data_IF_147218882105
#
_entry.id   IF_147218882105
#
_cell.length_a   1.000
_cell.length_b   1.000
_cell.length_c   1.000
_cell.angle_alpha   90.00
_cell.angle_beta   90.00
_cell.angle_gamma   90.00
#
_symmetry.space_group_name_H-M   'P 1'
#
loop_
_entity.id
_entity.type
_entity.pdbx_description
1 polymer ?
#
# COMPACT_ATOMS: atom_id res chain seq x y z
N UNK A 1 -37.41 36.08 50.32
CA UNK A 1 -37.16 34.62 50.55
C UNK A 1 -38.83 33.98 50.31
N UNK A 2 -39.14 33.11 49.26
CA UNK A 2 -39.47 31.78 49.48
C UNK A 2 -39.85 31.64 47.71
N UNK A 3 -39.32 30.43 47.18
CA UNK A 3 -39.10 29.53 46.37
C UNK A 3 -40.00 29.47 45.52
N UNK A 4 -40.80 29.83 43.99
CA UNK A 4 -41.62 29.10 43.33
C UNK A 4 -41.04 28.04 42.81
N UNK A 5 -41.93 26.70 42.77
CA UNK A 5 -41.60 25.35 42.09
C UNK A 5 -41.77 25.58 41.06
N UNK A 6 -41.09 25.67 40.08
CA UNK A 6 -41.61 24.95 38.41
C UNK A 6 -41.65 23.37 38.62
N UNK A 7 -42.88 23.35 37.81
CA UNK A 7 -43.19 21.67 37.83
C UNK A 7 -42.77 21.19 36.68
N UNK A 8 -42.38 19.49 36.54
CA UNK A 8 -41.87 18.67 35.87
C UNK A 8 -42.32 18.55 34.16
N UNK A 9 -42.99 19.03 33.84
CA UNK A 9 -44.01 19.15 32.73
C UNK A 9 -43.63 19.97 31.50
N UNK A 10 -42.40 20.54 31.52
CA UNK A 10 -42.19 21.47 30.14
C UNK A 10 -40.30 20.57 29.40
N UNK A 11 -40.02 19.63 29.85
CA UNK A 11 -39.11 19.13 29.48
C UNK A 11 -39.14 17.90 28.75
N UNK A 12 -40.12 17.75 28.16
CA UNK A 12 -40.08 16.35 27.25
C UNK A 12 -40.76 16.68 25.95
N UNK A 13 -40.75 18.03 25.65
CA UNK A 13 -40.80 18.39 24.41
C UNK A 13 -39.40 18.92 23.16
N UNK A 14 -38.37 18.12 24.33
CA UNK A 14 -36.80 18.12 23.13
C UNK A 14 -36.21 17.11 22.89
N UNK A 15 -36.78 16.15 23.58
CA UNK A 15 -36.02 14.76 23.36
C UNK A 15 -36.53 13.83 22.10
N UNK A 16 -37.14 14.54 20.93
CA UNK A 16 -37.51 13.96 19.65
C UNK A 16 -36.81 14.51 18.39
N UNK A 17 -35.14 14.70 18.76
CA UNK A 17 -34.79 15.30 17.96
C UNK A 17 -33.86 14.22 17.91
N UNK A 18 -34.40 12.78 16.87
CA UNK A 18 -33.63 11.46 16.50
C UNK A 18 -32.41 11.64 15.92
N UNK A 19 -31.02 11.34 16.40
CA UNK A 19 -29.92 11.49 16.23
C UNK A 19 -30.22 10.66 14.73
N UNK A 20 -30.79 10.83 14.00
CA UNK A 20 -30.05 10.27 12.46
C UNK A 20 -29.73 11.47 11.29
N UNK A 21 -28.34 11.30 11.56
CA UNK A 21 -27.84 12.42 11.33
C UNK A 21 -26.21 12.22 10.75
N UNK A 22 -25.99 11.05 10.52
CA UNK A 22 -24.37 10.72 10.12
C UNK A 22 -24.99 11.89 9.00
N UNK A 23 -23.35 12.67 9.27
CA UNK A 23 -23.19 13.89 8.47
C UNK A 23 -22.21 12.78 6.89
N UNK A 24 -22.95 12.70 6.06
CA UNK A 24 -23.27 12.22 4.61
C UNK A 24 -22.27 12.98 3.62
N UNK A 25 -21.44 14.51 4.37
CA UNK A 25 -20.40 14.91 3.69
C UNK A 25 -19.41 15.74 3.95
N UNK A 26 -18.34 14.85 5.07
CA UNK A 26 -16.98 15.14 5.56
C UNK A 26 -15.92 14.41 4.27
N UNK A 27 -16.22 15.28 3.31
CA UNK A 27 -14.85 15.19 2.86
C UNK A 27 -14.22 15.56 3.34
N UNK A 28 -12.85 15.51 3.32
CA UNK A 28 -11.51 15.69 4.19
C UNK A 28 -11.15 16.71 3.92
N UNK A 29 -11.11 18.23 4.81
CA UNK A 29 -10.98 19.48 4.95
C UNK A 29 -9.40 19.52 3.61
N UNK A 30 -9.89 20.37 2.86
CA UNK A 30 -8.99 21.05 1.68
C UNK A 30 -7.83 21.17 2.33
N UNK A 31 -7.71 21.64 3.53
CA UNK A 31 -6.18 22.00 3.92
C UNK A 31 -5.42 21.19 4.83
N UNK A 32 -6.23 19.83 4.86
CA UNK A 32 -5.35 18.50 5.19
C UNK A 32 -4.44 18.08 4.46
N UNK A 33 -3.53 18.45 3.77
CA UNK A 33 -2.92 17.93 2.47
C UNK A 33 -1.76 16.66 3.34
N UNK A 34 -1.65 15.45 2.54
CA UNK A 34 -0.50 14.72 3.05
C UNK A 34 0.29 15.32 2.07
N UNK A 35 1.71 15.29 2.60
CA UNK A 35 3.04 15.50 2.29
C UNK A 35 3.89 14.45 1.97
N UNK A 36 4.60 14.19 0.80
CA UNK A 36 4.86 13.07 -0.01
C UNK A 36 6.24 13.62 -0.79
N UNK A 37 7.26 13.41 0.10
CA UNK A 37 9.13 14.08 -0.20
C UNK A 37 9.56 12.87 -0.86
N UNK A 38 9.92 12.66 -2.18
CA UNK A 38 10.94 11.87 -2.91
C UNK A 38 11.99 12.51 -2.12
N UNK A 39 12.87 11.46 -1.98
CA UNK A 39 14.20 11.86 -1.54
C UNK A 39 15.46 10.52 -1.86
N UNK A 40 16.66 11.00 -2.27
CA UNK A 40 17.99 9.95 -1.76
C UNK A 40 18.07 9.45 -0.78
N UNK A 41 18.25 8.18 -0.18
CA UNK A 41 18.82 7.90 1.08
C UNK A 41 19.58 6.44 0.93
N UNK A 42 20.71 5.91 0.91
CA UNK A 42 21.38 5.05 1.21
C UNK A 42 20.71 3.83 1.99
N UNK A 43 19.87 2.66 1.89
CA UNK A 43 19.62 1.87 2.65
C UNK A 43 19.99 0.57 2.31
N UNK A 44 19.66 -0.38 3.41
CA UNK A 44 20.35 -2.03 3.18
C UNK A 44 19.37 -2.83 3.84
N UNK A 45 18.18 -2.89 3.07
CA UNK A 45 17.15 -3.78 3.84
C UNK A 45 17.12 -5.39 3.85
N UNK A 46 18.52 -5.46 2.75
CA UNK A 46 18.93 -6.99 3.05
C UNK A 46 20.15 -7.17 3.17
N UNK A 47 20.55 -5.99 3.40
CA UNK A 47 22.18 -5.59 4.14
C UNK A 47 23.21 -5.31 3.17
N UNK A 48 22.89 -5.06 2.15
CA UNK A 48 23.66 -4.24 0.94
C UNK A 48 23.27 -2.59 0.70
N UNK A 49 24.11 -2.17 0.99
CA UNK A 49 24.19 -0.81 0.85
C UNK A 49 24.10 -0.37 -0.40
N UNK A 50 22.81 0.52 -1.21
CA UNK A 50 22.89 1.11 -2.08
C UNK A 50 22.56 2.38 -2.14
N UNK A 51 22.41 3.75 -3.09
CA UNK A 51 21.68 4.16 -3.20
C UNK A 51 20.14 4.15 -3.96
N UNK A 52 19.32 4.46 -3.21
CA UNK A 52 17.80 4.53 -3.45
C UNK A 52 16.45 5.98 -4.00
N UNK A 53 16.03 5.55 -4.43
CA UNK A 53 14.52 7.21 -4.43
C UNK A 53 13.82 6.50 -3.30
N UNK A 54 13.24 7.04 -2.65
CA UNK A 54 12.26 6.63 -1.62
C UNK A 54 10.83 7.93 -1.16
N UNK A 55 9.97 7.60 -0.88
CA UNK A 55 8.70 8.35 -0.25
C UNK A 55 8.89 8.11 1.36
N UNK A 56 8.45 9.42 1.87
CA UNK A 56 7.90 9.42 3.46
C UNK A 56 7.03 11.38 3.19
N UNK A 57 6.88 10.91 4.63
CA UNK A 57 5.72 11.68 5.05
C UNK A 57 6.47 13.03 5.19
N UNK A 58 7.79 12.73 5.86
CA UNK A 58 8.79 14.15 5.74
C UNK A 58 10.31 13.77 4.88
N UNK A 59 10.87 14.18 4.74
CA UNK A 59 12.54 13.95 4.12
C UNK A 59 13.34 13.08 5.23
N UNK A 60 12.76 12.79 6.31
CA UNK A 60 13.95 12.00 7.53
C UNK A 60 12.66 10.60 7.93
N UNK A 61 11.83 10.64 7.41
CA UNK A 61 10.61 9.16 7.19
C UNK A 61 10.71 8.26 6.06
N UNK A 62 11.26 9.38 4.96
CA UNK A 62 11.53 8.26 4.11
C UNK A 62 12.30 7.21 4.15
N UNK A 63 11.46 6.21 3.32
CA UNK A 63 11.55 4.43 3.90
C UNK A 63 11.65 3.75 2.75
N UNK A 64 11.57 2.76 2.77
CA UNK A 64 11.02 1.18 1.67
C UNK A 64 10.59 0.12 2.33
N UNK A 65 9.28 -0.01 1.94
CA UNK A 65 8.08 0.65 1.23
C UNK A 65 8.19 1.90 1.45
N UNK A 66 7.78 2.40 0.68
CA UNK A 66 6.90 4.39 0.82
C UNK A 66 5.82 3.90 1.99
N UNK A 67 5.33 4.97 2.87
CA UNK A 67 4.63 5.17 3.58
C UNK A 67 3.29 4.43 3.11
N UNK A 68 2.65 4.09 3.89
CA UNK A 68 1.06 3.49 3.31
C UNK A 68 -0.10 4.94 3.52
N UNK A 69 -0.45 5.39 2.26
CA UNK A 69 -1.64 5.91 1.76
C UNK A 69 -2.93 5.13 2.39
N UNK A 70 -4.07 6.24 2.67
CA UNK A 70 -5.00 6.14 2.75
C UNK A 70 -6.10 6.53 3.02
N UNK A 71 -7.43 6.15 2.34
CA UNK A 71 -8.44 7.01 2.26
C UNK A 71 -9.66 5.79 2.54
N UNK A 72 -10.92 6.89 2.82
CA UNK A 72 -12.00 5.98 2.67
C UNK A 72 -12.88 6.29 0.98
N UNK A 73 -13.27 5.13 0.45
CA UNK A 73 -14.58 5.41 -0.36
C UNK A 73 -15.58 6.81 -0.25
N UNK A 74 -15.00 7.72 -1.75
CA UNK A 74 -16.12 8.73 -1.40
C UNK A 74 -14.79 10.06 -1.23
N UNK A 75 -13.85 9.86 -0.65
CA UNK A 75 -12.97 11.08 -0.21
C UNK A 75 -12.38 11.58 -1.77
N UNK A 76 -11.51 12.74 -1.26
CA UNK A 76 -10.46 13.32 -2.09
C UNK A 76 -9.01 13.56 -1.57
N UNK A 77 -8.45 12.67 -2.14
CA UNK A 77 -6.65 12.88 -2.02
C UNK A 77 -6.29 14.39 -2.81
N UNK A 78 -5.28 14.86 -1.85
CA UNK A 78 -4.49 16.16 -2.02
C UNK A 78 -3.24 15.72 -1.49
N UNK A 79 -2.21 14.89 -2.19
CA UNK A 79 -0.76 14.51 -1.82
C UNK A 79 0.01 16.26 -2.76
N UNK A 80 0.42 16.53 -1.85
CA UNK A 80 1.70 17.46 -2.50
C UNK A 80 3.09 16.82 -2.51
N UNK A 81 3.26 16.13 -3.35
CA UNK A 81 4.89 15.67 -3.49
C UNK A 81 5.83 16.61 -4.07
N UNK A 82 6.78 17.07 -3.12
CA UNK A 82 8.15 17.35 -3.40
C UNK A 82 9.08 16.44 -3.44
N UNK A 83 9.87 16.92 -4.85
CA UNK A 83 11.23 16.37 -5.36
C UNK A 83 12.06 17.12 -4.57
N UNK A 84 12.78 16.06 -4.09
CA UNK A 84 14.26 16.34 -3.34
C UNK A 84 15.18 16.05 -3.75
N UNK A 85 15.44 14.79 -5.05
CA UNK A 85 16.23 14.06 -5.71
C UNK A 85 17.77 14.70 -5.98
N UNK A 86 18.82 14.37 -5.87
CA UNK A 86 20.04 14.84 -6.43
C UNK A 86 20.79 13.72 -6.57
N UNK A 87 20.85 12.43 -6.27
CA UNK A 87 21.75 11.71 -6.67
C UNK A 87 21.92 11.42 -8.11
N UNK A 88 23.27 12.05 -9.07
CA UNK A 88 23.32 12.19 -10.63
C UNK A 88 23.25 10.55 -11.18
N UNK A 89 23.63 9.01 -10.41
CA UNK A 89 23.63 8.08 -10.72
C UNK A 89 21.89 7.54 -11.17
N UNK A 90 21.09 8.34 -10.59
CA UNK A 90 19.73 7.78 -11.05
C UNK A 90 18.43 9.11 -11.49
N UNK A 91 17.86 8.73 -12.15
CA UNK A 91 16.78 10.33 -12.67
C UNK A 91 15.86 10.82 -11.48
N UNK A 92 16.47 12.69 -11.45
CA UNK A 92 16.51 13.70 -10.43
C UNK A 92 15.18 14.34 -10.52
N UNK A 93 14.66 13.60 -11.46
CA UNK A 93 12.68 14.15 -11.52
C UNK A 93 12.29 13.00 -11.03
N UNK A 94 11.14 13.52 -11.19
CA UNK A 94 9.90 12.38 -10.63
C UNK A 94 8.68 12.12 -11.31
N UNK A 95 7.80 11.33 -11.25
CA UNK A 95 6.05 11.52 -10.93
C UNK A 95 6.00 10.04 -10.72
N UNK A 96 4.20 10.47 -10.02
CA UNK A 96 3.49 9.31 -9.31
C UNK A 96 2.69 8.74 -9.66
N UNK A 97 2.53 7.46 -10.24
CA UNK A 97 1.33 7.05 -10.57
C UNK A 97 0.55 6.64 -9.23
N UNK A 98 -0.47 6.26 -9.64
CA UNK A 98 -1.49 5.73 -8.25
C UNK A 98 -2.28 4.75 -9.17
N UNK A 99 -1.63 3.34 -8.57
CA UNK A 99 -1.74 2.43 -9.40
C UNK A 99 -3.13 1.77 -9.14
N UNK A 100 -3.87 1.81 -10.25
CA UNK A 100 -5.39 1.61 -10.21
C UNK A 100 -6.71 2.40 -10.36
N UNK A 101 -6.46 3.10 -9.64
CA UNK A 101 -7.25 4.79 -9.99
C UNK A 101 -7.64 4.90 -11.01
N UNK A 102 -8.98 4.88 -11.40
CA UNK A 102 -9.64 5.38 -12.44
C UNK A 102 -9.34 7.05 -13.16
N UNK A 103 -8.54 7.92 -12.10
CA UNK A 103 -8.66 9.31 -13.03
C UNK A 103 -9.47 9.58 -13.68
N UNK A 104 -10.78 9.53 -13.60
CA UNK A 104 -11.99 9.87 -14.05
C UNK A 104 -11.97 11.48 -13.63
N UNK A 105 -11.71 12.00 -15.00
CA UNK A 105 -11.68 13.60 -15.23
C UNK A 105 -10.57 14.77 -14.09
N UNK A 106 -9.57 13.68 -13.81
CA UNK A 106 -8.68 13.79 -13.23
C UNK A 106 -7.47 13.29 -13.98
N UNK A 107 -7.16 13.09 -15.55
CA UNK A 107 -6.39 12.38 -15.66
C UNK A 107 -4.76 13.30 -15.54
N UNK A 108 -4.68 14.46 -15.70
CA UNK A 108 -3.61 15.14 -15.31
C UNK A 108 -2.58 14.51 -13.89
N UNK A 109 -3.47 13.92 -13.31
CA UNK A 109 -2.89 13.64 -11.71
C UNK A 109 -3.01 11.86 -11.95
N UNK A 110 -2.97 11.52 -12.94
CA UNK A 110 -2.75 10.17 -13.16
C UNK A 110 -1.30 9.60 -13.32
N UNK A 111 -0.18 10.38 -13.70
CA UNK A 111 1.59 10.30 -13.04
C UNK A 111 2.09 9.78 -14.01
N UNK A 112 1.11 9.32 -15.22
CA UNK A 112 2.39 8.63 -16.37
C UNK A 112 3.28 9.63 -17.42
N UNK A 113 4.81 9.86 -16.92
CA UNK A 113 5.41 10.75 -17.44
C UNK A 113 5.46 10.62 -18.87
N UNK A 114 5.02 11.93 -19.68
CA UNK A 114 4.84 12.43 -20.96
C UNK A 114 3.40 11.93 -21.57
N UNK A 115 2.59 11.34 -21.00
CA UNK A 115 1.59 11.13 -21.61
C UNK A 115 0.39 12.09 -20.58
N UNK A 116 -0.01 11.88 -19.10
CA UNK A 116 -0.27 12.63 -18.26
C UNK A 116 -0.30 13.39 -17.94
N UNK A 117 1.32 13.90 -17.56
CA UNK A 117 2.21 14.86 -17.21
C UNK A 117 3.65 15.01 -17.77
N UNK A 118 4.37 16.16 -17.84
CA UNK A 118 5.74 16.29 -17.30
C UNK A 118 5.95 16.33 -16.44
N UNK A 119 7.35 15.61 -16.00
CA UNK A 119 8.28 14.91 -14.81
C UNK A 119 7.98 16.10 -13.65
N UNK A 120 7.86 16.28 -12.64
CA UNK A 120 8.05 17.10 -11.57
C UNK A 120 9.91 17.47 -11.80
N UNK A 121 10.15 18.57 -11.54
CA UNK A 121 11.90 18.82 -11.80
C UNK A 121 12.04 18.89 -10.25
N UNK A 122 13.37 18.43 -9.88
CA UNK A 122 14.05 18.38 -8.78
C UNK A 122 13.63 20.22 -8.03
N UNK A 123 13.65 19.73 -6.53
CA UNK A 123 13.41 21.40 -5.60
C UNK A 123 12.03 21.80 -6.03
N UNK A 124 10.83 21.34 -6.78
CA UNK A 124 9.71 21.67 -7.06
C UNK A 124 8.67 20.62 -6.67
N UNK A 125 7.64 21.11 -5.88
CA UNK A 125 6.49 20.20 -5.76
C UNK A 125 4.94 20.38 -6.52
N UNK A 126 4.42 19.34 -6.76
CA UNK A 126 2.58 18.80 -7.72
C UNK A 126 2.18 18.56 -6.45
N UNK A 127 0.68 19.42 -6.73
CA UNK A 127 0.16 19.09 -6.16
C UNK A 127 -0.82 18.02 -6.96
N UNK A 128 -1.55 16.45 -6.75
CA UNK A 128 -2.28 15.28 -6.81
C UNK A 128 -3.32 15.86 -6.05
N UNK A 129 -4.84 16.15 -6.45
CA UNK A 129 -5.89 16.05 -6.84
C UNK A 129 -6.94 16.06 -7.34
N UNK A 130 -7.26 14.41 -6.97
CA UNK A 130 -8.36 13.37 -7.38
C UNK A 130 -9.54 12.82 -6.30
N UNK A 131 -9.96 12.12 -6.30
CA UNK A 131 -11.20 11.85 -5.90
C UNK A 131 -11.45 10.19 -6.14
N UNK A 132 -11.79 9.81 -4.89
CA UNK A 132 -12.42 8.19 -5.50
C UNK A 132 -13.34 7.61 -5.22
N UNK A 133 -14.39 8.16 -5.68
CA UNK A 133 -15.49 8.32 -5.51
C UNK A 133 -16.94 6.74 -5.58
N UNK A 134 -15.77 5.87 -6.61
CA UNK A 134 -16.53 4.53 -6.54
C UNK A 134 -15.75 3.56 -6.63
N UNK A 135 -14.25 3.71 -6.08
CA UNK A 135 -13.34 2.90 -5.84
C UNK A 135 -12.92 2.76 -4.08
N UNK A 136 -12.83 1.23 -4.07
CA UNK A 136 -12.46 0.97 -2.83
C UNK A 136 -11.62 -0.62 -2.79
N UNK A 137 -10.60 -0.67 -1.97
CA UNK A 137 -10.00 -2.10 -2.25
C UNK A 137 -8.58 -1.69 -1.97
N UNK A 138 -7.43 -2.53 -2.42
CA UNK A 138 -5.84 -2.33 -2.39
C UNK A 138 -5.38 -2.18 -3.71
N UNK A 139 -4.57 -1.02 -3.36
CA UNK A 139 -3.97 -0.33 -4.59
C UNK A 139 -2.45 -0.26 -4.26
N UNK A 140 -1.85 0.30 -4.87
CA UNK A 140 -0.63 0.76 -4.64
C UNK A 140 0.12 2.33 -5.26
N UNK A 141 1.04 2.98 -5.01
CA UNK A 141 1.79 4.21 -5.62
C UNK A 141 3.52 4.02 -6.27
N UNK A 142 3.40 4.14 -6.89
CA UNK A 142 5.35 4.18 -7.82
C UNK A 142 5.55 5.04 -8.74
N UNK A 143 6.43 5.24 -8.80
CA UNK A 143 7.34 6.41 -9.70
C UNK A 143 6.83 5.51 -11.14
N UNK A 144 6.51 6.47 -11.77
CA UNK A 144 5.83 6.63 -13.25
C UNK A 144 6.68 7.05 -14.47
N UNK A 145 8.27 7.49 -13.76
CA UNK A 145 9.28 8.02 -14.95
C UNK A 145 10.22 6.89 -14.89
N UNK A 146 10.42 6.70 -16.25
CA UNK A 146 11.44 5.41 -16.39
C UNK A 146 11.35 4.43 -15.91
N UNK A 147 12.31 3.80 -15.33
CA UNK A 147 12.74 2.49 -14.31
C UNK A 147 12.60 2.73 -12.94
N UNK A 148 12.72 4.49 -12.49
CA UNK A 148 12.84 4.72 -11.49
C UNK A 148 12.31 4.13 -10.19
N UNK A 149 10.88 3.55 -10.44
CA UNK A 149 10.01 2.86 -8.95
C UNK A 149 11.17 1.68 -9.06
N UNK A 150 11.73 0.91 -9.46
CA UNK A 150 13.01 -0.47 -8.90
C UNK A 150 14.13 0.53 -8.50
N UNK A 151 14.44 1.38 -7.95
CA UNK A 151 15.03 2.17 -7.35
C UNK A 151 14.32 2.73 -5.52
N UNK A 152 13.45 1.89 -5.71
CA UNK A 152 12.52 1.99 -4.21
C UNK A 152 11.42 3.12 -4.30
N UNK A 153 11.20 3.56 -5.35
CA UNK A 153 10.45 4.62 -4.95
C UNK A 153 8.23 3.58 -5.57
N UNK A 154 8.05 3.31 -4.23
CA UNK A 154 6.77 2.16 -4.24
C UNK A 154 6.38 2.22 -3.15
N UNK A 155 5.00 2.12 -2.78
CA UNK A 155 4.32 2.33 -1.78
C UNK A 155 2.69 1.50 -1.46
N UNK A 156 1.99 1.19 -0.66
CA UNK A 156 0.83 0.86 -0.68
C UNK A 156 -0.12 1.99 -0.86
N UNK A 157 -1.03 1.64 -1.26
CA UNK A 157 -2.30 2.93 -0.79
C UNK A 157 -3.68 1.79 -0.85
N UNK A 158 -4.37 2.14 0.25
CA UNK A 158 -5.44 1.54 0.46
C UNK A 158 -6.86 2.66 1.04
N UNK A 159 -7.52 1.98 -0.12
CA UNK A 159 -9.12 2.90 -0.02
C UNK A 159 -10.12 1.74 0.97
N UNK A 160 -10.47 2.08 2.10
CA UNK A 160 -11.31 1.86 3.33
C UNK A 160 -12.98 1.95 2.53
N UNK A 161 -13.34 0.61 2.98
CA UNK A 161 -15.06 0.79 2.51
C UNK A 161 -15.65 0.90 3.52
N UNK A 162 -16.29 2.13 4.55
CA UNK A 162 -17.04 1.25 5.63
C UNK A 162 -18.49 0.51 5.21
N UNK A 163 -18.90 0.44 4.21
CA UNK A 163 -19.42 -0.77 3.87
C UNK A 163 -19.72 -1.64 3.13
N UNK A 164 -18.56 -1.99 3.25
CA UNK A 164 -17.54 -3.37 2.94
C UNK A 164 -18.41 -4.62 3.32
N UNK A 165 -18.77 -5.30 1.70
CA UNK A 165 -19.66 -6.16 1.90
C UNK A 165 -19.12 -8.22 2.54
N UNK A 166 -17.63 -8.22 2.96
CA UNK A 166 -16.67 -8.63 3.70
C UNK A 166 -16.50 -8.25 4.73
N UNK A 167 -17.24 -7.37 5.50
CA UNK A 167 -16.63 -6.86 6.65
C UNK A 167 -16.87 -7.40 7.99
N UNK A 168 -17.75 -8.05 8.07
CA UNK A 168 -18.23 -9.27 9.00
C UNK A 168 -16.92 -10.89 8.50
N UNK A 169 -16.33 -11.04 7.58
CA UNK A 169 -15.74 -12.13 7.34
C UNK A 169 -14.29 -11.93 8.16
N UNK A 170 -13.83 -10.82 8.84
CA UNK A 170 -12.33 -10.33 9.70
C UNK A 170 -12.85 -9.72 10.70
N UNK A 171 -11.89 -10.03 11.91
CA UNK A 171 -11.42 -9.11 13.12
C UNK A 171 -10.68 -7.78 12.95
N UNK A 172 -9.75 -8.09 12.32
CA UNK A 172 -8.53 -6.64 12.21
C UNK A 172 -8.58 -6.95 10.69
N UNK A 173 -8.54 -5.52 10.38
CA UNK A 173 -8.22 -5.00 8.93
C UNK A 173 -7.01 -3.37 9.05
N UNK A 174 -5.68 -3.17 9.23
CA UNK A 174 -5.17 -2.25 9.71
C UNK A 174 -3.74 -2.48 9.22
N UNK A 175 -2.86 -1.28 9.05
CA UNK A 175 -1.43 -1.66 8.61
C UNK A 175 -0.76 -2.28 9.02
N UNK A 176 -0.73 -3.25 10.27
CA UNK A 176 -0.12 -4.28 10.52
C UNK A 176 -0.61 -5.38 9.44
N UNK A 177 -1.64 -5.36 8.46
CA UNK A 177 -2.34 -6.51 7.61
C UNK A 177 -1.95 -6.09 6.61
N UNK A 178 -1.13 -5.20 5.86
CA UNK A 178 -0.40 -4.77 4.70
C UNK A 178 0.65 -5.65 4.69
N UNK A 179 0.78 -6.57 3.80
CA UNK A 179 1.90 -6.92 3.49
C UNK A 179 1.94 -7.17 1.75
N UNK A 180 3.79 -6.17 1.61
CA UNK A 180 4.13 -5.94 0.60
C UNK A 180 5.40 -6.89 0.41
N UNK A 181 5.11 -7.28 -0.75
CA UNK A 181 6.34 -8.08 -1.49
C UNK A 181 7.23 -7.43 -2.99
N UNK A 182 8.26 -7.42 -2.53
CA UNK A 182 9.27 -6.49 -4.01
C UNK A 182 10.38 -7.06 -4.04
N UNK A 183 10.66 -7.06 -5.19
CA UNK A 183 12.10 -7.57 -5.99
C UNK A 183 13.17 -6.39 -5.34
N UNK A 184 14.45 -6.85 -5.12
CA UNK A 184 15.19 -5.48 -4.90
C UNK A 184 16.56 -5.97 -5.18
N UNK A 185 17.69 -4.95 -5.90
CA UNK A 185 18.25 -4.94 -7.04
C UNK A 185 19.47 -4.36 -6.23
N UNK A 186 20.81 -4.52 -6.09
CA UNK A 186 22.10 -4.52 -5.94
C UNK A 186 22.51 -3.51 -6.53
N UNK A 187 22.31 -3.03 -8.13
CA UNK A 187 22.45 -2.11 -8.78
C UNK A 187 21.16 -1.23 -9.23
N UNK A 188 21.56 -0.12 -9.50
CA UNK A 188 20.34 1.06 -10.46
C UNK A 188 19.92 0.77 -11.25
N UNK A 189 18.57 1.24 -10.89
CA UNK A 189 17.74 0.67 -12.33
C UNK A 189 18.56 1.75 -13.83
N UNK A 190 18.77 2.34 -13.46
CA UNK A 190 19.61 2.67 -15.08
C UNK A 190 21.06 1.85 -15.34
N UNK A 191 21.69 1.11 -14.27
CA UNK A 191 22.76 0.32 -14.32
C UNK A 191 22.59 -0.68 -15.00
N UNK A 192 20.99 -1.13 -14.54
CA UNK A 192 20.53 -2.54 -14.97
C UNK A 192 19.95 -2.29 -16.34
N UNK A 193 19.51 -1.31 -16.75
CA UNK A 193 18.95 -1.05 -18.03
C UNK A 193 19.97 -0.47 -19.01
N UNK A 194 21.24 -0.02 -18.32
CA UNK A 194 22.37 0.33 -19.24
C UNK A 194 23.13 -0.77 -19.59
N UNK A 195 22.59 -1.93 -18.61
CA UNK A 195 23.40 -3.95 -19.04
C UNK A 195 22.74 -4.46 -20.04
N UNK A 196 21.63 -3.84 -20.58
CA UNK A 196 20.52 -4.44 -21.62
C UNK A 196 20.31 -6.31 -21.45
N UNK A 197 20.61 -6.56 -20.00
CA UNK A 197 20.06 -7.98 -19.77
C UNK A 197 19.20 -8.25 -19.11
N UNK A 198 18.11 -8.91 -18.80
CA UNK A 198 17.24 -9.60 -17.92
C UNK A 198 17.40 -9.01 -16.87
N UNK A 199 17.43 -8.56 -15.57
CA UNK A 199 17.71 -8.17 -14.39
C UNK A 199 17.20 -9.19 -13.58
N UNK A 200 18.21 -10.07 -12.68
CA UNK A 200 17.50 -10.76 -11.87
C UNK A 200 18.01 -10.35 -10.14
N UNK A 201 16.58 -10.37 -9.73
CA UNK A 201 16.80 -9.71 -8.26
C UNK A 201 17.55 -10.33 -7.47
N UNK A 202 18.66 -9.81 -6.63
CA UNK A 202 19.58 -10.58 -5.42
C UNK A 202 18.45 -10.52 -4.40
N UNK A 203 17.51 -9.77 -3.99
CA UNK A 203 16.64 -10.59 -2.75
C UNK A 203 14.96 -10.30 -3.10
N UNK A 204 14.55 -11.28 -2.21
CA UNK A 204 13.22 -10.29 -2.37
C UNK A 204 12.68 -9.96 -0.73
N UNK A 205 12.19 -8.98 -0.78
CA UNK A 205 11.56 -8.09 0.47
C UNK A 205 10.40 -8.27 0.64
N UNK A 206 9.95 -8.45 2.00
CA UNK A 206 8.53 -8.50 2.61
C UNK A 206 8.82 -7.43 3.64
N UNK A 207 7.54 -6.36 3.66
CA UNK A 207 7.74 -5.27 4.26
C UNK A 207 9.22 -4.73 4.72
N UNK A 208 9.14 -4.65 3.40
CA UNK A 208 11.02 -3.95 3.44
C UNK A 208 12.15 -4.81 3.60
N UNK A 209 11.91 -6.06 4.08
CA UNK A 209 13.00 -6.63 4.92
C UNK A 209 13.07 -7.86 3.99
N UNK A 210 14.54 -8.48 3.79
CA UNK A 210 14.83 -9.82 3.46
C UNK A 210 16.26 -9.83 3.03
N UNK A 211 16.73 -11.48 2.35
CA UNK A 211 17.91 -11.70 2.57
C UNK A 211 18.13 -12.18 1.15
N UNK A 212 19.47 -12.14 0.82
CA UNK A 212 19.94 -12.55 -0.62
C UNK A 212 21.20 -14.05 -0.62
N UNK A 213 21.12 -14.44 -1.53
CA UNK A 213 22.16 -15.85 -1.14
C UNK A 213 23.95 -15.19 -0.88
N UNK A 214 24.15 -15.94 -0.22
CA UNK A 214 25.21 -15.52 0.29
C UNK A 214 25.75 -14.11 1.13
N UNK A 215 24.46 -13.32 1.33
CA UNK A 215 24.73 -12.20 1.81
C UNK A 215 24.82 -12.66 3.48
N UNK A 216 24.79 -11.37 4.40
CA UNK A 216 24.85 -11.30 6.02
C UNK A 216 23.55 -11.85 6.69
N UNK A 217 23.48 -11.56 7.86
CA UNK A 217 22.42 -12.00 8.43
C UNK A 217 20.99 -11.18 8.50
N UNK A 218 20.30 -10.76 8.10
CA UNK A 218 19.56 -9.68 8.20
C UNK A 218 18.35 -10.05 9.24
N UNK A 219 17.62 -9.09 9.77
CA UNK A 219 16.35 -8.97 10.29
C UNK A 219 15.23 -9.99 8.82
N UNK A 220 14.31 -10.66 9.43
CA UNK A 220 13.16 -10.67 8.45
C UNK A 220 12.00 -10.16 8.95
N UNK A 221 11.28 -9.86 7.98
CA UNK A 221 9.74 -9.21 8.78
C UNK A 221 8.65 -10.46 9.02
N UNK A 222 8.48 -9.62 10.13
CA UNK A 222 7.78 -10.40 11.40
C UNK A 222 6.11 -10.03 11.32
N UNK A 223 5.17 -10.33 10.72
CA UNK A 223 3.41 -9.78 10.77
C UNK A 223 3.10 -11.05 11.91
N UNK A 224 2.53 -10.19 12.86
CA UNK A 224 1.89 -10.78 14.32
C UNK A 224 0.42 -10.94 14.20
N UNK A 225 0.09 -12.19 14.82
CA UNK A 225 -1.32 -12.13 14.89
C UNK A 225 -1.58 -12.96 16.17
N UNK A 226 -3.19 -12.96 16.62
CA UNK A 226 -3.47 -13.49 17.68
C UNK A 226 -4.22 -14.80 17.29
N UNK A 227 -4.11 -15.67 18.26
CA UNK A 227 -5.10 -16.58 17.77
C UNK A 227 -6.40 -16.48 18.06
N UNK A 228 -6.83 -16.90 17.56
CA UNK A 228 -8.43 -17.08 17.26
C UNK A 228 -9.42 -15.53 16.75
N UNK A 229 -8.64 -14.76 16.34
CA UNK A 229 -8.74 -13.92 15.48
C UNK A 229 -8.67 -14.01 14.41
N UNK A 230 -9.36 -12.99 13.00
CA UNK A 230 -9.28 -13.51 12.14
C UNK A 230 -8.90 -12.00 10.85
N UNK A 231 -7.56 -11.99 9.92
CA UNK A 231 -7.27 -10.98 10.08
C UNK A 231 -7.25 -10.81 7.98
N UNK A 232 -7.71 -9.82 7.81
CA UNK A 232 -7.61 -9.36 6.15
C UNK A 232 -6.38 -9.05 5.81
N UNK A 233 -5.43 -9.85 5.25
CA UNK A 233 -4.10 -9.47 4.69
C UNK A 233 -4.01 -9.14 3.33
N UNK A 234 -3.61 -7.78 3.12
CA UNK A 234 -3.32 -6.73 1.95
C UNK A 234 -2.11 -7.36 1.21
N UNK A 235 -1.92 -8.41 0.60
CA UNK A 235 -1.00 -8.49 -0.29
C UNK A 235 -1.07 -7.52 -1.06
N UNK A 236 0.66 -7.02 -1.55
CA UNK A 236 0.69 -6.25 -2.50
C UNK A 236 1.88 -6.06 -3.36
N UNK A 237 1.97 -7.07 -4.38
CA UNK A 237 3.37 -7.82 -5.29
C UNK A 237 3.65 -6.21 -5.84
N UNK A 238 4.33 -5.05 -5.45
CA UNK A 238 5.24 -3.98 -6.45
C UNK A 238 6.20 -4.46 -6.91
N UNK A 239 6.86 -5.83 -7.23
CA UNK A 239 8.17 -5.63 -8.17
C UNK A 239 8.01 -5.09 -9.47
N UNK A 240 8.97 -5.06 -9.51
CA UNK A 240 9.26 -4.55 -10.15
C UNK A 240 9.17 -5.72 -11.75
N UNK A 241 10.24 -6.70 -11.47
CA UNK A 241 10.18 -7.48 -12.69
C UNK A 241 10.18 -9.13 -12.19
N UNK A 242 10.27 -9.27 -10.51
CA UNK A 242 9.83 -11.19 -10.41
C UNK A 242 8.43 -11.09 -9.90
N UNK A 243 8.13 -12.02 -10.57
CA UNK A 243 7.05 -13.10 -9.62
C UNK A 243 6.95 -13.98 -8.63
N UNK A 244 6.00 -13.72 -7.89
CA UNK A 244 6.57 -14.34 -6.85
C UNK A 244 5.16 -15.53 -6.62
N UNK A 245 5.20 -16.49 -5.66
CA UNK A 245 4.49 -17.53 -5.33
C UNK A 245 4.39 -17.21 -4.01
N UNK A 246 2.93 -16.83 -2.97
CA UNK A 246 3.07 -16.78 -1.92
C UNK A 246 2.18 -18.20 -1.55
N UNK A 247 2.81 -18.45 -0.26
CA UNK A 247 1.66 -19.26 0.97
C UNK A 247 2.35 -18.70 2.35
N UNK A 248 1.40 -19.19 3.80
CA UNK A 248 1.95 -19.51 4.67
C UNK A 248 1.61 -20.81 5.51
N UNK A 249 3.37 -21.17 5.48
CA UNK A 249 2.95 -22.43 6.32
C UNK A 249 2.00 -23.42 6.98
N UNK A 250 0.98 -24.12 6.93
CA UNK A 250 0.08 -24.44 7.65
C UNK A 250 -1.11 -23.58 8.01
N UNK A 251 -1.29 -22.75 7.32
CA UNK A 251 -2.14 -22.10 7.19
C UNK A 251 -3.44 -21.99 5.40
N UNK A 252 -4.67 -21.80 5.92
CA UNK A 252 -5.50 -21.61 4.68
C UNK A 252 -5.84 -20.41 3.90
N UNK A 253 -5.99 -20.04 2.88
CA UNK A 253 -5.69 -18.56 2.29
C UNK A 253 -7.39 -18.77 1.80
N UNK A 254 -8.19 -17.00 1.91
CA UNK A 254 -9.71 -16.77 1.24
C UNK A 254 -9.26 -15.84 0.36
N UNK A 255 -9.14 -15.76 -0.72
CA UNK A 255 -9.13 -14.46 -1.22
C UNK A 255 -10.60 -14.19 -1.45
N UNK A 256 -10.97 -12.60 -1.20
CA UNK A 256 -12.05 -11.62 -1.55
C UNK A 256 -12.09 -10.57 -1.97
N UNK A 257 -10.98 -10.20 -2.56
CA UNK A 257 -10.66 -9.21 -3.32
C UNK A 257 -9.80 -9.68 -4.64
N UNK A 258 -10.07 -9.21 -6.05
CA UNK A 258 -8.63 -8.91 -6.99
C UNK A 258 -8.45 -7.43 -7.32
N UNK A 259 -7.35 -6.67 -7.08
CA UNK A 259 -6.89 -5.40 -7.86
C UNK A 259 -7.97 -4.60 -7.34
N UNK A 260 -8.69 -3.89 -6.29
CA UNK A 260 -9.39 -3.24 -5.68
C UNK A 260 -10.78 -3.77 -6.16
N UNK A 261 -11.39 -4.91 -6.11
CA UNK A 261 -12.60 -5.75 -7.11
C UNK A 261 -12.86 -6.56 -5.92
N UNK A 262 -14.28 -6.33 -5.04
CA UNK A 262 -14.35 -7.39 -4.55
C UNK A 262 -15.15 -8.88 -5.27
N UNK A 263 -14.58 -10.60 -4.39
CA UNK A 263 -14.85 -11.16 -5.13
C UNK A 263 -15.64 -12.36 -4.43
N UNK A 264 -15.90 -13.38 -5.21
CA UNK A 264 -16.90 -14.96 -4.06
C UNK A 264 -15.79 -15.08 -3.54
N UNK A 265 -15.86 -15.01 -2.27
CA UNK A 265 -14.96 -15.75 -1.36
C UNK A 265 -14.27 -16.87 -1.78
N UNK A 266 -13.03 -17.47 -2.26
CA UNK A 266 -12.42 -18.45 -3.05
C UNK A 266 -11.03 -19.15 -1.91
N UNK A 267 -11.06 -20.30 -1.37
CA UNK A 267 -10.34 -20.89 -0.24
C UNK A 267 -9.24 -21.38 -1.39
N UNK A 268 -7.67 -21.31 -1.35
CA UNK A 268 -6.93 -21.93 -1.47
C UNK A 268 -6.17 -22.57 0.28
N UNK A 269 -6.23 -23.66 -0.34
CA UNK A 269 -6.00 -24.76 0.61
C UNK A 269 -4.78 -25.27 0.49
N UNK A 270 -4.02 -25.32 1.78
CA UNK A 270 -2.65 -26.28 1.80
C UNK A 270 -1.34 -24.95 1.63
N UNK A 271 -0.35 -25.92 1.51
CA UNK A 271 0.83 -24.84 0.95
C UNK A 271 1.46 -24.91 -0.90
N UNK A 272 -0.49 -24.79 -1.18
CA UNK A 272 -0.18 -24.34 -2.41
C UNK A 272 -0.31 -22.46 -2.94
N UNK A 273 0.87 -22.30 -3.65
CA UNK A 273 1.17 -20.85 -3.45
C UNK A 273 0.15 -20.34 -4.44
N UNK A 274 -0.45 -18.94 -3.80
CA UNK A 274 -0.88 -17.66 -4.72
C UNK A 274 -0.09 -16.98 -5.60
N UNK A 275 -0.51 -16.43 -6.70
CA UNK A 275 0.88 -15.38 -7.60
C UNK A 275 -0.15 -14.26 -7.29
N UNK A 276 0.42 -13.16 -6.21
CA UNK A 276 0.29 -12.08 -6.64
C UNK A 276 0.48 -11.24 -7.73
N UNK A 277 0.09 -9.94 -8.42
CA UNK A 277 -0.31 -9.11 -9.06
C UNK A 277 0.95 -8.21 -9.27
N UNK A 278 1.42 -8.70 -10.70
CA UNK A 278 2.91 -7.56 -11.38
C UNK A 278 2.13 -6.57 -12.19
N UNK A 279 2.93 -5.39 -12.93
CA UNK A 279 2.87 -4.58 -13.80
C UNK A 279 4.15 -5.05 -14.64
N UNK A 280 3.62 -6.20 -15.75
CA UNK A 280 4.62 -6.14 -16.96
C UNK A 280 3.94 -6.81 -17.75
N UNK A 281 4.48 -6.59 -19.45
CA UNK A 281 4.43 -6.21 -20.28
C UNK A 281 3.56 -7.69 -21.27
N UNK A 282 3.58 -8.71 -20.96
CA UNK A 282 3.76 -9.87 -21.33
C UNK A 282 2.99 -11.06 -20.19
N UNK A 283 2.19 -11.60 -20.17
CA UNK A 283 1.20 -12.70 -19.62
C UNK A 283 0.38 -12.35 -18.60
N UNK A 284 -0.70 -12.05 -18.38
CA UNK A 284 -1.38 -11.98 -17.56
C UNK A 284 -2.57 -13.20 -17.54
N UNK A 285 -1.58 -14.34 -16.67
CA UNK A 285 -2.59 -15.28 -16.21
C UNK A 285 -2.48 -15.57 -14.86
N UNK A 286 -3.74 -15.64 -13.86
CA UNK A 286 -3.98 -15.61 -12.88
C UNK A 286 -3.33 -15.08 -11.82
N UNK A 287 -3.67 -13.59 -11.42
CA UNK A 287 -2.96 -12.54 -10.51
C UNK A 287 -4.05 -12.49 -9.55
N UNK A 288 -3.67 -12.74 -8.18
CA UNK A 288 -4.38 -12.57 -6.98
C UNK A 288 -3.37 -12.11 -6.31
N UNK A 289 -3.90 -11.04 -5.46
CA UNK A 289 -3.48 -10.36 -4.45
C UNK A 289 -4.63 -10.54 -2.96
N UNK A 290 -4.38 -10.52 -1.81
CA UNK A 290 -5.18 -10.90 -0.55
C UNK A 290 -4.58 -12.08 0.03
N UNK A 291 -4.70 -12.43 1.16
CA UNK A 291 -4.88 -13.42 2.25
C UNK A 291 -5.43 -12.66 3.28
N UNK A 292 -6.21 -14.37 3.62
CA UNK A 292 -6.91 -15.03 4.82
C UNK A 292 -6.10 -15.86 5.87
N UNK A 293 -6.21 -15.56 6.94
CA UNK A 293 -6.09 -16.70 7.65
C UNK A 293 -6.89 -17.65 8.55
N UNK A 294 -7.23 -18.77 8.49
CA UNK A 294 -8.21 -19.36 9.50
C UNK A 294 -6.92 -20.33 10.11
N UNK A 295 -6.36 -19.97 11.48
CA UNK A 295 -5.81 -20.96 12.28
C UNK A 295 -6.41 -22.13 12.55
N UNK A 296 -6.23 -23.39 12.23
CA UNK A 296 -7.18 -24.32 12.41
C UNK A 296 -6.15 -25.51 13.30
N UNK A 297 -4.94 -25.61 13.75
CA UNK A 297 -4.43 -26.15 14.35
C UNK A 297 -3.18 -26.00 15.40
N UNK A 298 -3.02 -26.54 16.32
CA UNK A 298 -2.41 -26.34 17.68
C UNK A 298 -0.81 -26.21 16.88
N UNK A 299 0.00 -25.30 17.48
CA UNK A 299 1.57 -25.31 17.43
C UNK A 299 1.81 -26.21 18.97
N UNK A 300 2.22 -27.29 17.52
CA UNK A 300 3.74 -28.20 18.26
C UNK A 300 4.88 -28.31 18.04
N UNK A 301 5.77 -27.54 18.86
CA UNK A 301 7.05 -27.33 18.54
C UNK A 301 7.69 -28.82 17.78
N UNK A 302 7.93 -29.16 16.97
CA UNK A 302 8.67 -30.54 17.04
C UNK A 302 9.82 -30.37 15.65
N UNK A 303 10.99 -29.54 15.68
CA UNK A 303 12.27 -29.70 15.45
C UNK A 303 12.50 -31.16 15.48
N UNK A 304 12.68 -31.63 14.34
CA UNK A 304 13.87 -32.21 13.95
C UNK A 304 15.33 -31.89 13.37
N UNK A 305 16.81 -32.05 14.30
CA UNK A 305 17.61 -31.98 14.25
C UNK A 305 18.37 -32.43 12.55
#
# INVERSE_FOLDING_TARGET
MNLRVLTILEVYLLAVHIVYGADVNKTRPRDEHDHLHIVNKIIAPDGFHRSTVLAGKTPHEASFPGPLLTARKGDRFYINVTDSLTDPSMDRSTTIHWHGLFQKTTNYADGVAFVSQCPISPNHSFMYDFGVPDQAGTFWYHSHLSVQYGDGLRGPLVIYDPEDPHRDMYDVDDESTIITIADWFHLTSLQLLAARAVPSADATLINGKGRYAGGPDTPLAVIQVEHGKRYRFRLIDMSFDAFHAFSIDSHNLTIIEVDGINTQPHTHCGDEPIFPQRQGWEYAENIYNYLWITTSRKFRNNSPS
#
